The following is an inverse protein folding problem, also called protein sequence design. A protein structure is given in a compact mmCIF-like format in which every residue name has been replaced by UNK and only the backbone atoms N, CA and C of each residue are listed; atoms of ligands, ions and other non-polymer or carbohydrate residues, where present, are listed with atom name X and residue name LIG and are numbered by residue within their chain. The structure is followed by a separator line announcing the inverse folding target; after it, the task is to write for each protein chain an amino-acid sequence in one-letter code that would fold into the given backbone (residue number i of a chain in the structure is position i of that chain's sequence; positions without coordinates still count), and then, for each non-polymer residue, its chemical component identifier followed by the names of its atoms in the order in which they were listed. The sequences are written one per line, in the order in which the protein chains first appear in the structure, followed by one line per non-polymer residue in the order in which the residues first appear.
data_IF_037728799261
#
_entry.id   IF_037728799261
#
_cell.length_a   1.000
_cell.length_b   1.000
_cell.length_c   1.000
_cell.angle_alpha   90.00
_cell.angle_beta   90.00
_cell.angle_gamma   90.00
#
_symmetry.space_group_name_H-M   'P 1'
#
loop_
_entity.id
_entity.type
_entity.pdbx_description
1 polymer ?
#
# COMPACT_ATOMS: atom_id res chain seq x y z
N UNK A 1 -16.91 0.31 7.52
CA UNK A 1 -15.91 0.49 6.28
C UNK A 1 -14.49 0.44 7.02
N UNK A 2 -14.03 -0.32 5.86
CA UNK A 2 -12.15 -0.31 6.32
C UNK A 2 -11.65 0.46 5.62
N UNK A 3 -10.33 1.05 6.37
CA UNK A 3 -9.00 2.08 5.86
C UNK A 3 -8.64 1.27 4.96
N UNK A 4 -8.05 1.22 4.00
CA UNK A 4 -6.72 1.09 2.98
C UNK A 4 -5.72 1.70 2.80
N UNK A 5 -4.67 1.49 3.16
CA UNK A 5 -3.10 2.31 2.71
C UNK A 5 -2.89 1.95 1.45
N UNK A 6 -2.87 2.63 0.57
CA UNK A 6 -2.21 2.48 -0.76
C UNK A 6 -1.11 3.38 -1.68
N UNK A 7 0.14 2.28 -2.18
CA UNK A 7 1.57 3.02 -2.03
C UNK A 7 1.71 3.12 -3.46
N UNK A 8 1.08 2.43 -4.11
CA UNK A 8 1.40 2.38 -5.41
C UNK A 8 0.39 2.77 -6.63
N UNK A 9 0.48 1.69 -7.42
CA UNK A 9 -0.23 2.18 -8.86
C UNK A 9 -1.78 2.64 -8.22
N UNK A 10 -2.56 2.04 -7.37
CA UNK A 10 -3.61 2.76 -6.53
C UNK A 10 -3.65 4.07 -5.80
N UNK A 11 -3.18 4.67 -6.16
CA UNK A 11 -2.81 6.39 -5.37
C UNK A 11 -3.61 6.64 -6.50
N UNK A 12 -3.83 8.32 -6.28
CA UNK A 12 -4.61 9.07 -7.00
C UNK A 12 -3.19 9.53 -8.40
N UNK A 13 -4.10 9.77 -9.52
CA UNK A 13 -3.23 9.96 -10.82
C UNK A 13 -2.80 9.00 -11.32
N UNK A 14 -2.71 7.19 -10.64
CA UNK A 14 -2.20 6.60 -11.22
C UNK A 14 -3.05 5.61 -12.07
N UNK A 15 -2.62 4.43 -12.60
CA UNK A 15 -3.87 4.41 -13.45
C UNK A 15 -4.85 3.15 -12.87
N UNK A 16 -4.62 2.73 -11.84
CA UNK A 16 -5.47 1.59 -11.22
C UNK A 16 -6.00 1.94 -10.11
N UNK A 17 -6.33 3.56 -9.56
CA UNK A 17 -6.89 4.38 -8.68
C UNK A 17 -8.20 4.22 -8.81
N UNK A 18 -8.79 3.51 -10.26
CA UNK A 18 -9.94 3.88 -10.78
C UNK A 18 -11.04 2.75 -10.06
N UNK A 19 -10.57 1.24 -9.60
CA UNK A 19 -11.03 0.45 -8.61
C UNK A 19 -11.04 0.63 -7.04
N UNK A 20 -10.93 2.08 -6.78
CA UNK A 20 -10.67 2.01 -5.55
C UNK A 20 -11.49 4.07 -5.52
N UNK A 21 -11.54 4.25 -6.86
CA UNK A 21 -12.20 6.15 -6.75
C UNK A 21 -13.43 6.19 -6.24
N UNK A 22 -14.19 5.56 -6.20
CA UNK A 22 -15.57 5.26 -5.23
C UNK A 22 -15.44 5.66 -3.70
N UNK A 23 -14.28 4.86 -2.96
CA UNK A 23 -14.16 5.38 -1.54
C UNK A 23 -13.90 6.77 -1.33
N UNK A 24 -13.62 6.77 -0.25
CA UNK A 24 -13.30 8.12 0.27
C UNK A 24 -11.76 8.76 0.99
N UNK A 25 -11.19 9.10 -0.18
CA UNK A 25 -10.46 9.87 0.18
C UNK A 25 -9.90 10.50 1.25
N UNK A 26 -9.14 9.65 2.41
CA UNK A 26 -9.07 10.51 3.38
C UNK A 26 -7.44 10.79 3.82
N UNK A 27 -6.49 10.83 3.26
CA UNK A 27 -5.17 11.84 2.79
C UNK A 27 -3.74 11.15 2.39
N UNK A 28 -3.13 11.99 2.12
CA UNK A 28 -1.71 10.97 2.46
C UNK A 28 -1.20 10.75 3.41
N UNK A 29 -0.29 9.59 3.55
CA UNK A 29 -0.12 9.04 5.07
C UNK A 29 1.55 8.47 4.92
N UNK A 30 1.76 7.87 6.20
CA UNK A 30 2.81 7.24 5.83
C UNK A 30 2.57 6.45 6.59
N UNK A 31 3.66 4.82 6.78
CA UNK A 31 3.16 4.15 7.89
C UNK A 31 4.13 4.62 9.05
N UNK A 32 3.43 3.98 10.30
CA UNK A 32 4.06 4.38 11.51
C UNK A 32 5.94 3.20 11.58
N UNK A 33 5.33 2.57 11.42
CA UNK A 33 6.76 1.29 11.08
C UNK A 33 7.06 1.44 9.57
N UNK A 34 8.98 1.15 9.88
CA UNK A 34 9.85 1.01 8.36
C UNK A 34 9.13 -0.45 8.08
N UNK A 35 9.51 -0.36 6.34
CA UNK A 35 9.01 -1.48 5.37
C UNK A 35 10.26 -1.40 4.37
N UNK A 36 9.62 -2.65 4.02
CA UNK A 36 10.99 -1.92 2.79
C UNK A 36 9.83 -2.57 1.19
N UNK A 37 10.10 -1.34 0.46
CA UNK A 37 9.33 -1.13 -0.85
C UNK A 37 10.40 -1.63 -2.14
N UNK A 38 9.69 -2.24 -2.96
CA UNK A 38 10.32 -3.22 -3.45
C UNK A 38 10.05 -3.01 -4.99
N UNK A 39 10.71 -2.86 -6.12
CA UNK A 39 10.03 -2.73 -7.53
C UNK A 39 10.26 -4.39 -7.87
N UNK A 40 9.28 -5.23 -8.52
CA UNK A 40 9.64 -6.53 -9.24
C UNK A 40 8.82 -6.50 -10.72
N UNK A 41 9.66 -6.19 -11.34
CA UNK A 41 9.18 -5.97 -13.14
C UNK A 41 8.51 -4.91 -13.21
N UNK A 42 8.81 -3.51 -12.47
CA UNK A 42 8.06 -2.51 -12.13
C UNK A 42 6.51 -2.31 -11.59
N UNK A 43 6.45 -3.42 -10.64
CA UNK A 43 5.40 -3.80 -9.47
C UNK A 43 5.69 -3.12 -8.27
N UNK A 44 5.06 -2.38 -7.66
CA UNK A 44 5.74 -2.29 -6.22
C UNK A 44 5.27 -3.36 -5.42
N UNK A 45 5.90 -3.71 -4.19
CA UNK A 45 5.84 -4.69 -3.38
C UNK A 45 6.40 -4.44 -2.50
N UNK A 46 5.69 -4.58 -0.84
CA UNK A 46 5.64 -4.75 0.32
C UNK A 46 6.42 -5.39 0.97
N UNK A 47 7.67 -6.05 1.82
CA UNK A 47 7.90 -6.85 2.66
C UNK A 47 8.23 -6.12 4.10
N UNK A 48 8.49 -7.11 5.03
CA UNK A 48 8.11 -6.70 6.46
C UNK A 48 10.03 -6.51 6.73
N UNK A 49 10.57 -6.56 5.79
CA UNK A 49 11.92 -6.03 6.10
C UNK A 49 12.00 -4.75 6.66
N UNK A 50 12.67 -3.97 7.88
CA UNK A 50 12.70 -2.80 8.45
C UNK A 50 13.71 -1.91 7.34
N UNK A 51 13.27 -0.97 6.54
CA UNK A 51 14.11 -0.05 5.47
C UNK A 51 13.85 1.36 5.69
N UNK A 52 12.82 1.34 5.52
CA UNK A 52 11.85 3.17 5.90
C UNK A 52 10.31 2.79 5.68
N UNK A 53 9.97 4.01 6.36
CA UNK A 53 8.62 4.36 6.43
C UNK A 53 7.85 4.37 5.09
N UNK A 54 7.08 3.32 4.73
CA UNK A 54 6.38 3.66 3.24
C UNK A 54 5.60 4.89 3.19
N UNK A 55 5.31 5.92 2.35
CA UNK A 55 4.49 7.00 1.53
C UNK A 55 3.15 6.49 1.22
N UNK A 56 2.46 7.25 0.91
CA UNK A 56 1.05 6.39 0.57
C UNK A 56 -0.04 7.16 0.47
N UNK A 57 -1.72 6.84 0.98
CA UNK A 57 -2.68 7.20 0.71
C UNK A 57 -3.30 6.46 1.43
N UNK A 58 -5.10 6.69 2.32
CA UNK A 58 -5.37 5.91 2.95
C UNK A 58 -6.52 6.59 2.35
N UNK A 59 -7.81 5.06 1.96
CA UNK A 59 -8.46 5.40 1.37
C UNK A 59 -10.13 4.43 2.76
N UNK A 60 -11.09 5.01 2.81
CA UNK A 60 -11.60 4.93 3.50
C UNK A 60 -12.39 3.64 2.16
N UNK A 61 -12.82 2.44 2.65
CA UNK A 61 -13.21 1.72 1.48
C UNK A 61 -14.92 0.16 2.14
N UNK A 62 -15.58 0.50 0.83
CA UNK A 62 -16.55 -0.47 1.39
C UNK A 62 -15.68 -1.77 1.41
N UNK A 63 -16.55 -3.14 1.78
CA UNK A 63 -16.42 -4.03 1.55
C UNK A 63 -15.89 -5.05 0.03
N UNK A 64 -16.70 -4.55 -0.58
CA UNK A 64 -16.89 -4.68 -2.06
C UNK A 64 -15.88 -3.98 -3.12
N UNK A 65 -15.05 -2.83 -2.32
CA UNK A 65 -13.46 -2.28 -2.59
C UNK A 65 -12.95 -3.40 -2.08
N UNK A 66 -12.82 -3.63 -1.09
CA UNK A 66 -11.67 -4.13 -1.04
C UNK A 66 -11.77 -6.09 -0.85
N UNK A 67 -12.36 -6.21 -1.25
CA UNK A 67 -12.71 -7.98 -1.64
C UNK A 67 -11.64 -7.76 -2.91
N UNK A 68 -12.21 -6.88 -4.39
CA UNK A 68 -12.22 -6.67 -5.02
C UNK A 68 -10.03 -6.19 -4.89
N UNK A 69 -9.96 -5.04 -4.41
CA UNK A 69 -8.27 -5.32 -4.33
C UNK A 69 -7.45 -6.74 -3.45
N UNK A 70 -8.82 -7.39 -2.98
CA UNK A 70 -7.98 -8.61 -2.32
C UNK A 70 -7.87 -9.78 -3.61
N UNK A 71 -8.50 -9.68 -4.40
CA UNK A 71 -8.53 -10.40 -5.30
C UNK A 71 -7.43 -9.97 -6.58
N UNK A 72 -6.77 -8.41 -7.17
CA UNK A 72 -6.26 -8.11 -7.86
C UNK A 72 -4.84 -8.10 -7.60
N UNK A 73 -4.61 -8.84 -5.75
CA UNK A 73 -3.48 -8.15 -4.94
C UNK A 73 -3.19 -10.10 -4.81
N UNK A 74 -4.22 -10.83 -5.10
CA UNK A 74 -3.86 -12.42 -5.18
C UNK A 74 -3.70 -12.63 -3.25
N UNK A 75 -4.48 -11.95 -2.39
CA UNK A 75 -5.05 -12.47 -1.08
C UNK A 75 -5.40 -13.99 -0.60
N UNK A 76 -5.06 -14.45 0.11
CA UNK A 76 -4.29 -14.82 0.84
C UNK A 76 -2.83 -14.84 0.63
N UNK A 77 -2.45 -15.63 -0.45
CA UNK A 77 -1.47 -16.34 -1.03
C UNK A 77 -0.37 -16.07 -1.77
N UNK A 78 -0.66 -14.73 -2.37
CA UNK A 78 0.78 -14.35 -3.06
C UNK A 78 0.50 -12.79 -1.90
N UNK A 79 -0.11 -11.68 -1.91
CA UNK A 79 -0.06 -10.75 -0.97
C UNK A 79 -0.74 -11.10 0.10
N UNK A 80 -0.66 -10.80 1.13
CA UNK A 80 -1.48 -11.01 2.46
C UNK A 80 -1.72 -9.57 2.98
N UNK A 81 -2.90 -8.70 3.55
CA UNK A 81 -3.45 -7.71 3.88
C UNK A 81 -3.08 -7.62 5.92
N UNK A 82 -2.30 -6.77 6.12
CA UNK A 82 -2.62 -6.92 7.99
C UNK A 82 -2.51 -5.40 7.76
N UNK A 83 -3.23 -5.33 9.13
CA UNK A 83 -3.22 -4.38 9.80
C UNK A 83 -2.18 -3.06 10.40
N UNK A 84 -1.80 -2.02 9.87
CA UNK A 84 -0.58 -1.61 10.16
C UNK A 84 -1.06 -0.10 10.59
N UNK A 85 -0.20 0.36 11.85
CA UNK A 85 -0.40 1.83 11.96
C UNK A 85 0.26 2.78 10.91
N UNK A 86 -0.64 3.75 10.83
CA UNK A 86 -0.02 4.69 9.50
C UNK A 86 -0.55 6.04 10.34
N UNK A 87 -0.18 6.97 9.79
CA UNK A 87 0.11 8.32 9.86
C UNK A 87 -0.72 8.99 8.68
N UNK A 88 -1.74 10.30 8.78
CA UNK A 88 -1.86 10.92 7.96
C UNK A 88 -1.42 12.53 7.89
N UNK A 89 -1.62 13.07 7.08
CA UNK A 89 -0.65 14.33 6.86
C UNK A 89 -0.99 15.22 8.50
N UNK A 90 -2.36 15.14 8.81
CA UNK A 90 -2.85 16.24 9.86
C UNK A 90 -2.60 15.66 11.08
N UNK A 91 -1.65 14.36 10.95
CA UNK A 91 -0.98 13.99 12.24
C UNK A 91 -1.62 13.27 12.97
N UNK A 92 -3.20 12.69 12.38
CA UNK A 92 -3.97 11.93 13.41
C UNK A 92 -2.90 10.24 12.79
N UNK A 93 -3.27 9.31 13.40
CA UNK A 93 -2.81 8.10 13.32
C UNK A 93 -3.85 7.18 12.96
N UNK A 94 -4.13 6.06 12.73
CA UNK A 94 -5.26 5.21 12.76
C UNK A 94 -4.70 3.81 11.82
N UNK A 95 -5.36 2.68 12.05
CA UNK A 95 -5.04 1.34 11.07
C UNK A 95 -5.40 1.25 10.54
N UNK A 96 -5.14 0.72 9.44
CA UNK A 96 -5.46 0.72 7.69
C UNK A 96 -4.50 -0.65 7.12
N UNK A 97 -5.53 -1.23 6.47
CA UNK A 97 -4.76 -2.73 5.50
C UNK A 97 -3.52 -2.74 4.73
N UNK A 98 -2.90 -3.16 4.76
CA UNK A 98 -1.16 -2.82 3.77
C UNK A 98 -1.23 -4.67 3.52
N UNK A 99 -1.05 -4.47 2.20
CA UNK A 99 -0.40 -5.83 1.87
C UNK A 99 0.54 -5.98 1.79
N UNK A 100 1.27 -7.09 2.17
CA UNK A 100 2.57 -7.45 2.18
C UNK A 100 2.76 -8.94 1.48
N UNK A 101 3.81 -8.67 0.78
CA UNK A 101 4.03 -9.69 -0.49
C UNK A 101 4.71 -10.75 0.39
N UNK A 102 4.61 -12.20 0.09
CA UNK A 102 4.98 -13.52 1.16
C UNK A 102 5.91 -14.30 0.32
N UNK A 103 5.90 -14.23 -1.15
CA UNK A 103 7.06 -15.06 -1.55
C UNK A 103 8.20 -14.29 -1.96
N UNK A 104 9.39 -15.51 -2.03
CA UNK A 104 10.53 -15.02 -2.01
C UNK A 104 10.83 -13.78 -3.29
N UNK A 105 11.32 -12.93 -3.10
CA UNK A 105 11.42 -12.09 -4.34
C UNK A 105 12.48 -11.82 -5.21
N UNK A 106 12.57 -12.04 -6.27
CA UNK A 106 13.88 -11.90 -7.56
C UNK A 106 14.06 -11.01 -8.04
N UNK A 107 15.50 -10.34 -8.53
CA UNK A 107 15.88 -9.23 -8.95
C UNK A 107 14.72 -7.93 -8.74
N UNK A 108 14.53 -7.89 -7.60
CA UNK A 108 13.79 -6.74 -6.86
C UNK A 108 14.58 -5.63 -6.77
N UNK A 109 14.43 -4.57 -6.67
CA UNK A 109 14.79 -3.27 -6.63
C UNK A 109 14.45 -2.88 -5.65
N UNK A 110 15.03 -2.18 -4.55
CA UNK A 110 14.89 -1.54 -2.89
C UNK A 110 14.52 -0.31 -3.39
N UNK A 111 13.45 0.23 -3.10
CA UNK A 111 13.39 1.93 -3.12
C UNK A 111 13.33 2.54 -1.50
N UNK A 112 14.65 2.89 -1.35
CA UNK A 112 15.22 2.64 0.08
C UNK A 112 14.14 4.75 0.57
N UNK A 113 13.58 5.26 -0.20
CA UNK A 113 12.74 6.37 0.58
C UNK A 113 11.23 5.64 0.63
N UNK A 114 10.54 4.80 0.51
CA UNK A 114 9.80 4.24 0.40
C UNK A 114 8.52 4.91 0.07
N UNK A 115 8.76 5.66 -1.22
CA UNK A 115 8.05 6.33 -1.75
C UNK A 115 7.89 5.90 -3.18
N UNK A 116 6.82 5.25 -4.17
CA UNK A 116 6.71 4.70 -5.43
C UNK A 116 7.09 5.92 -6.33
N UNK A 117 6.66 6.60 -6.01
CA UNK A 117 6.35 8.07 -6.97
C UNK A 117 7.77 8.49 -7.60
N UNK A 118 9.15 8.52 -6.61
CA UNK A 118 10.14 8.96 -6.54
C UNK A 118 10.92 7.74 -7.29
N UNK A 119 10.34 6.49 -7.47
CA UNK A 119 11.12 5.62 -8.71
C UNK A 119 10.86 5.44 -10.00
N UNK A 120 9.71 6.57 -10.30
CA UNK A 120 9.26 6.57 -11.48
C UNK A 120 10.46 7.39 -12.87
#
# INVERSE_FOLDING_TARGET
MDHLFVHGTLRRGCGDNKFISTGIFLGSAETAQPYALCLVKNKPLVTKRPVATIKGEVYEVTDEILALVDRLSGHPRINQRELVTVRLEDGRTLDAWLYFHLQPLHNAVLIESGNYSEAK
#
